data_IF_770274681082
#
_entry.id   IF_770274681082
#
_cell.length_a   1.000
_cell.length_b   1.000
_cell.length_c   1.000
_cell.angle_alpha   90.00
_cell.angle_beta   90.00
_cell.angle_gamma   90.00
#
_symmetry.space_group_name_H-M   'P 1'
#
loop_
_entity.id
_entity.type
_entity.pdbx_description
1 polymer ?
#
# COMPACT_ATOMS: atom_id res chain seq x y z
N UNK A 1 4.39 5.43 50.12
CA UNK A 1 5.91 4.78 50.01
C UNK A 1 5.79 3.38 49.58
N UNK A 2 5.37 3.21 48.53
CA UNK A 2 5.76 1.59 47.84
C UNK A 2 6.26 1.69 46.34
N UNK A 3 7.60 2.05 46.30
CA UNK A 3 8.79 0.54 46.10
C UNK A 3 8.46 0.04 44.33
N UNK A 4 9.40 0.95 43.57
CA UNK A 4 9.67 0.23 42.38
C UNK A 4 10.24 -0.76 42.33
N UNK A 5 9.39 -1.85 40.97
CA UNK A 5 9.61 -2.29 40.73
C UNK A 5 9.46 -2.66 39.10
N UNK A 6 9.62 -2.38 38.11
CA UNK A 6 10.02 -2.73 36.32
C UNK A 6 11.50 -3.00 35.94
N UNK A 7 11.77 -4.62 36.08
CA UNK A 7 12.60 -5.08 35.24
C UNK A 7 12.62 -4.78 33.65
N UNK A 8 13.12 -3.92 32.90
CA UNK A 8 13.46 -4.03 31.19
C UNK A 8 14.11 -5.19 30.53
N UNK A 9 13.95 -5.92 30.23
CA UNK A 9 13.95 -6.64 29.01
C UNK A 9 13.30 -6.37 27.82
N UNK A 10 13.82 -5.77 27.34
CA UNK A 10 13.54 -5.72 25.56
C UNK A 10 14.76 -5.99 24.82
N UNK A 11 14.68 -7.03 24.40
CA UNK A 11 15.71 -7.62 23.17
C UNK A 11 14.78 -7.86 22.04
N UNK A 12 14.37 -7.11 20.98
CA UNK A 12 13.70 -7.37 20.06
C UNK A 12 14.20 -7.81 18.48
N UNK A 13 14.31 -9.04 18.55
CA UNK A 13 14.82 -10.04 17.26
C UNK A 13 14.48 -8.95 16.11
N UNK A 14 15.88 -8.33 15.56
CA UNK A 14 15.22 -7.90 13.85
C UNK A 14 15.33 -8.80 12.75
N UNK A 15 13.95 -9.40 12.55
CA UNK A 15 14.01 -9.88 11.15
C UNK A 15 14.20 -9.09 9.98
N UNK A 16 14.85 -9.46 9.50
CA UNK A 16 15.47 -8.50 8.16
C UNK A 16 14.13 -9.11 7.08
N UNK A 17 13.29 -7.97 7.12
CA UNK A 17 12.44 -7.43 5.43
C UNK A 17 13.59 -7.38 3.85
N UNK A 18 13.16 -8.49 3.61
CA UNK A 18 13.83 -8.28 1.85
C UNK A 18 12.32 -7.84 1.68
N UNK A 19 12.58 -6.89 1.24
CA UNK A 19 11.89 -6.26 -0.03
C UNK A 19 11.58 -6.43 -1.18
N UNK A 20 11.20 -7.51 -1.85
CA UNK A 20 10.83 -7.69 -2.93
C UNK A 20 11.13 -6.73 -3.97
N UNK A 21 11.44 -7.21 -5.66
CA UNK A 21 11.11 -6.18 -6.24
C UNK A 21 10.04 -5.61 -6.60
N UNK A 22 9.54 -4.44 -6.31
CA UNK A 22 8.30 -3.84 -7.13
C UNK A 22 8.44 -3.94 -8.31
N UNK A 23 7.80 -5.24 -8.81
CA UNK A 23 7.47 -4.60 -10.49
C UNK A 23 6.83 -3.91 -10.72
N UNK A 24 7.09 -3.17 -11.71
CA UNK A 24 6.82 -1.65 -11.89
C UNK A 24 5.83 -1.81 -13.17
N UNK A 25 4.29 -1.86 -12.06
CA UNK A 25 3.25 -2.10 -12.44
C UNK A 25 3.08 -1.07 -13.59
N UNK A 26 2.65 -1.40 -14.84
CA UNK A 26 2.36 -0.25 -16.07
C UNK A 26 0.50 0.62 -15.12
N UNK A 27 0.33 1.54 -15.84
CA UNK A 27 -1.57 2.06 -15.56
C UNK A 27 -2.21 1.23 -16.48
N UNK A 28 -3.09 0.74 -15.68
CA UNK A 28 -4.32 -0.32 -16.21
C UNK A 28 -4.58 0.95 -17.27
N UNK A 29 -5.30 0.22 -18.35
CA UNK A 29 -6.32 0.59 -19.51
C UNK A 29 -7.64 1.32 -19.04
N UNK A 30 -7.91 0.71 -18.59
CA UNK A 30 -9.35 1.10 -17.84
C UNK A 30 -9.54 0.40 -16.38
N UNK A 31 -10.83 0.60 -15.47
CA UNK A 31 -11.10 0.40 -14.41
C UNK A 31 -11.68 -1.47 -14.44
N UNK A 32 -12.42 -1.31 -15.47
CA UNK A 32 -12.46 -2.77 -16.07
C UNK A 32 -11.63 -3.77 -15.77
N UNK A 33 -10.04 -3.41 -16.42
CA UNK A 33 -9.48 -4.30 -16.28
C UNK A 33 -8.44 -4.18 -14.80
N UNK A 34 -8.86 -3.08 -14.00
CA UNK A 34 -8.20 -3.03 -12.78
C UNK A 34 -8.83 -4.24 -12.14
N UNK A 35 -10.24 -3.95 -12.16
CA UNK A 35 -11.28 -4.55 -10.58
C UNK A 35 -11.11 -6.49 -11.34
N UNK A 36 -10.76 -6.69 -12.88
CA UNK A 36 -10.91 -8.32 -13.24
C UNK A 36 -9.40 -8.64 -12.83
N UNK A 37 -8.40 -7.81 -12.19
CA UNK A 37 -7.29 -8.62 -11.43
C UNK A 37 -7.44 -8.07 -9.74
N UNK A 38 -8.78 -7.68 -9.52
CA UNK A 38 -8.83 -7.39 -7.89
C UNK A 38 -8.22 -6.05 -7.65
N UNK A 39 -7.36 -5.09 -8.21
CA UNK A 39 -7.34 -3.76 -8.15
C UNK A 39 -8.31 -2.60 -7.85
N UNK A 40 -8.62 -1.90 -6.78
CA UNK A 40 -9.61 -1.48 -6.83
C UNK A 40 -9.23 0.05 -5.28
N UNK A 41 -9.22 0.96 -6.03
CA UNK A 41 -9.32 2.32 -4.96
C UNK A 41 -7.56 2.47 -5.40
N UNK A 42 -6.98 2.78 -6.40
CA UNK A 42 -5.97 3.21 -6.99
C UNK A 42 -5.55 3.96 -5.98
N UNK A 43 -5.08 4.59 -5.43
CA UNK A 43 -4.11 5.68 -5.00
C UNK A 43 -2.88 6.26 -6.38
N UNK A 44 -3.19 7.78 -6.45
CA UNK A 44 -2.27 8.28 -7.43
C UNK A 44 -0.77 8.15 -7.06
N UNK A 45 -0.14 7.91 -6.43
CA UNK A 45 1.10 7.15 -5.90
C UNK A 45 1.24 5.63 -6.55
N UNK A 46 0.48 4.51 -6.92
CA UNK A 46 0.35 3.81 -7.06
C UNK A 46 1.09 3.61 -8.76
N UNK A 47 2.04 2.63 -8.74
CA UNK A 47 2.46 3.19 -10.44
C UNK A 47 0.88 2.18 -11.95
N UNK A 48 -0.01 1.49 -10.88
CA UNK A 48 -1.08 1.07 -11.78
C UNK A 48 -1.95 2.57 -11.58
N UNK A 49 -1.47 3.60 -10.96
CA UNK A 49 -2.54 4.90 -11.00
C UNK A 49 -2.31 5.30 -12.35
N UNK A 50 -3.41 5.52 -13.43
CA UNK A 50 -3.41 6.48 -14.26
C UNK A 50 -4.43 7.51 -14.42
N UNK A 51 -3.82 8.83 -14.78
CA UNK A 51 -5.11 10.08 -14.68
C UNK A 51 -6.49 9.99 -15.55
N UNK A 52 -6.45 8.95 -16.39
CA UNK A 52 -7.72 8.42 -17.16
C UNK A 52 -8.62 7.43 -16.52
N UNK A 53 -7.96 6.60 -15.35
CA UNK A 53 -8.94 5.64 -14.44
C UNK A 53 -9.15 6.27 -13.44
N UNK A 54 -9.06 7.93 -12.40
CA UNK A 54 -9.66 8.61 -12.06
C UNK A 54 -10.78 9.70 -12.36
N UNK A 55 -11.67 9.43 -12.95
CA UNK A 55 -12.57 10.17 -13.48
C UNK A 55 -12.87 12.07 -12.64
N UNK A 56 -12.73 11.50 -11.53
CA UNK A 56 -13.55 12.61 -10.52
C UNK A 56 -12.26 13.60 -10.66
N UNK A 57 -10.82 13.35 -10.39
CA UNK A 57 -10.02 13.42 -10.27
C UNK A 57 -9.89 14.51 -8.75
N UNK A 58 -9.72 13.11 -7.95
CA UNK A 58 -9.63 13.33 -6.55
C UNK A 58 -8.38 12.32 -5.99
N UNK A 59 -7.76 11.81 -7.11
CA UNK A 59 -6.47 11.09 -6.98
C UNK A 59 -6.43 9.36 -6.25
N UNK A 60 -8.06 9.08 -6.67
CA UNK A 60 -7.95 7.84 -6.40
C UNK A 60 -8.62 7.33 -7.87
N UNK A 61 -8.12 6.23 -8.55
CA UNK A 61 -8.42 5.67 -9.62
C UNK A 61 -9.47 4.04 -9.99
N UNK A 62 -10.21 4.45 -10.22
CA UNK A 62 -10.92 2.98 -10.36
C UNK A 62 -11.36 2.63 -8.74
N UNK A 63 -12.20 3.67 -8.64
CA UNK A 63 -13.29 3.13 -6.72
C UNK A 63 -14.32 2.01 -7.09
N UNK A 64 -14.91 1.81 -6.33
CA UNK A 64 -15.47 0.33 -6.00
C UNK A 64 -17.24 0.81 -5.89
#
# INVERSE_FOLDING_TARGET
MVRVLSASALAIGVLGVTAAPAAVAAPYKNCSEARANGDTDIPSSSDKYGSHLDRDGDGIGCES
#
